data_IF_739564195038
#
_entry.id   IF_739564195038
#
_cell.length_a   1.000
_cell.length_b   1.000
_cell.length_c   1.000
_cell.angle_alpha   90.00
_cell.angle_beta   90.00
_cell.angle_gamma   90.00
#
_symmetry.space_group_name_H-M   'P 1'
#
loop_
_entity.id
_entity.type
_entity.pdbx_description
1 polymer ?
#
# COMPACT_ATOMS: atom_id res chain seq x y z
N UNK A 1 -35.89 7.02 -9.84
CA UNK A 1 -34.28 6.37 -10.09
C UNK A 1 -33.59 6.50 -8.39
N UNK A 2 -34.35 5.29 -7.91
CA UNK A 2 -32.82 4.98 -6.67
C UNK A 2 -31.75 4.51 -6.87
N UNK A 3 -30.70 5.57 -6.55
CA UNK A 3 -29.57 5.11 -6.48
C UNK A 3 -29.18 4.02 -5.26
N UNK A 4 -28.89 3.03 -6.27
CA UNK A 4 -28.53 1.66 -5.09
C UNK A 4 -26.97 2.85 -4.74
N UNK A 5 -26.76 2.75 -3.48
CA UNK A 5 -25.64 2.73 -2.64
C UNK A 5 -24.81 1.33 -2.79
N UNK A 6 -23.89 1.78 -3.38
CA UNK A 6 -22.91 0.43 -3.71
C UNK A 6 -22.38 0.14 -2.07
N UNK A 7 -23.14 -0.37 -1.36
CA UNK A 7 -22.79 -1.62 -0.08
C UNK A 7 -21.49 -2.35 -0.59
N UNK A 8 -20.63 -2.40 -0.97
CA UNK A 8 -20.03 -3.40 -1.42
C UNK A 8 -18.00 -2.87 -0.97
N UNK A 9 -17.67 -2.10 -0.64
CA UNK A 9 -16.77 -1.46 0.14
C UNK A 9 -16.46 -2.23 1.26
N UNK A 10 -17.76 -2.09 2.16
CA UNK A 10 -17.03 -2.34 3.89
C UNK A 10 -17.58 -3.96 3.59
N UNK A 11 -17.76 -4.46 3.04
CA UNK A 11 -18.25 -6.31 3.92
C UNK A 11 -16.36 -7.05 3.23
N UNK A 12 -16.15 -6.37 1.67
CA UNK A 12 -14.89 -7.17 1.55
C UNK A 12 -14.04 -6.70 2.60
N UNK A 13 -13.46 -5.39 3.12
CA UNK A 13 -12.57 -4.91 4.18
C UNK A 13 -12.62 -5.43 4.76
N UNK A 14 -13.94 -6.18 5.71
CA UNK A 14 -14.08 -7.07 7.03
C UNK A 14 -13.61 -8.54 6.46
N UNK A 15 -14.07 -9.04 6.04
CA UNK A 15 -13.10 -9.91 4.80
C UNK A 15 -11.43 -9.77 4.92
N UNK A 16 -11.17 -8.67 4.50
CA UNK A 16 -9.54 -8.70 4.28
C UNK A 16 -8.79 -8.42 5.85
N UNK A 17 -9.83 -7.81 6.31
CA UNK A 17 -8.97 -7.89 8.26
C UNK A 17 -8.99 -9.25 8.56
N UNK A 18 -9.98 -10.15 8.38
CA UNK A 18 -10.40 -12.00 8.99
C UNK A 18 -9.49 -12.89 8.08
N UNK A 19 -9.10 -12.40 6.86
CA UNK A 19 -7.91 -12.81 6.29
C UNK A 19 -6.84 -12.68 6.87
N UNK A 20 -6.80 -11.46 6.80
CA UNK A 20 -5.15 -11.01 7.69
C UNK A 20 -4.60 -11.95 8.63
N UNK A 21 -5.70 -12.42 9.66
CA UNK A 21 -5.28 -13.27 10.29
C UNK A 21 -4.77 -14.61 10.04
N UNK A 22 -5.32 -15.07 9.33
CA UNK A 22 -5.46 -16.55 8.03
C UNK A 22 -4.16 -16.36 7.14
N UNK A 23 -3.94 -15.66 6.69
CA UNK A 23 -3.17 -15.39 5.58
C UNK A 23 -1.69 -15.31 6.29
N UNK A 24 -1.64 -15.13 7.47
CA UNK A 24 -0.64 -15.06 8.46
C UNK A 24 0.29 -16.33 8.46
N UNK A 25 0.55 -17.40 7.84
CA UNK A 25 0.44 -18.52 7.78
C UNK A 25 1.45 -19.16 6.76
N UNK A 26 1.04 -18.46 4.91
CA UNK A 26 1.82 -19.04 4.26
C UNK A 26 2.26 -17.48 3.24
N UNK A 27 3.44 -17.54 3.22
CA UNK A 27 4.47 -16.42 2.37
C UNK A 27 3.72 -16.64 1.07
N UNK A 28 3.22 -17.60 0.42
CA UNK A 28 2.45 -17.55 -0.70
C UNK A 28 1.14 -16.96 -1.06
N UNK A 29 0.53 -16.92 0.40
CA UNK A 29 -0.68 -16.16 0.18
C UNK A 29 -0.63 -14.82 -0.11
N UNK A 30 0.06 -14.42 0.75
CA UNK A 30 0.59 -12.63 1.12
C UNK A 30 0.76 -12.26 -0.38
N UNK A 31 1.66 -12.90 -1.26
CA UNK A 31 2.04 -12.59 -2.68
C UNK A 31 1.16 -12.27 -3.47
N UNK A 32 0.01 -13.81 -3.25
CA UNK A 32 -1.13 -14.05 -4.42
C UNK A 32 -2.21 -12.98 -4.35
N UNK A 33 -1.93 -12.59 -2.96
CA UNK A 33 -3.00 -11.50 -2.58
C UNK A 33 -2.74 -10.14 -3.20
N UNK A 34 -1.57 -9.74 -3.41
CA UNK A 34 -0.29 -8.29 -3.44
C UNK A 34 -0.89 -8.46 -5.25
N UNK A 35 -1.05 -9.72 -5.98
CA UNK A 35 -1.12 -9.63 -7.22
C UNK A 35 -2.37 -9.69 -7.39
N UNK A 36 -3.04 -9.94 -6.64
CA UNK A 36 -4.53 -9.73 -6.96
C UNK A 36 -4.91 -8.24 -7.00
N UNK A 37 -4.54 -7.75 -6.03
CA UNK A 37 -4.76 -6.17 -5.42
C UNK A 37 -3.88 -5.33 -6.94
N UNK A 38 -2.89 -5.66 -7.46
CA UNK A 38 -2.09 -5.06 -8.26
C UNK A 38 -2.98 -5.33 -9.60
N UNK A 39 -3.46 -6.74 -10.02
CA UNK A 39 -4.26 -6.66 -11.43
C UNK A 39 -5.82 -5.76 -11.27
N UNK A 40 -6.57 -5.87 -10.64
CA UNK A 40 -7.45 -5.73 -9.99
C UNK A 40 -7.90 -4.31 -9.99
N UNK A 41 -7.44 -3.44 -9.11
CA UNK A 41 -7.66 -1.84 -9.28
C UNK A 41 -6.50 -0.70 -9.52
N UNK A 42 -6.53 0.31 -10.14
CA UNK A 42 -5.77 1.18 -10.57
C UNK A 42 -4.60 1.44 -9.42
N UNK A 43 -3.45 1.16 -10.59
CA UNK A 43 -2.25 1.18 -9.68
C UNK A 43 -0.78 1.57 -10.29
N UNK A 44 -0.06 2.51 -9.61
CA UNK A 44 1.16 3.13 -10.21
C UNK A 44 2.12 2.92 -9.61
N UNK A 45 3.69 2.94 -10.36
CA UNK A 45 4.74 3.18 -9.63
C UNK A 45 4.83 4.65 -8.99
N UNK A 46 4.55 4.61 -7.31
CA UNK A 46 4.49 5.40 -6.42
C UNK A 46 5.23 7.04 -6.91
N UNK A 47 6.24 6.59 -7.33
CA UNK A 47 7.55 8.15 -7.49
C UNK A 47 6.39 8.61 -8.64
N UNK A 48 6.90 7.71 -10.05
CA UNK A 48 5.94 8.19 -11.02
C UNK A 48 4.38 8.81 -10.86
N UNK A 49 3.63 7.75 -10.08
CA UNK A 49 2.37 8.60 -9.68
C UNK A 49 2.54 9.67 -8.63
N UNK A 50 3.26 10.22 -8.08
CA UNK A 50 3.72 11.35 -7.40
C UNK A 50 3.83 12.65 -8.06
N UNK A 51 4.81 12.40 -9.12
CA UNK A 51 5.27 13.03 -9.71
C UNK A 51 4.59 13.15 -10.71
N UNK A 52 4.00 13.12 -11.43
CA UNK A 52 2.96 13.40 -12.73
C UNK A 52 2.03 14.40 -11.98
N UNK A 53 1.35 14.28 -11.00
CA UNK A 53 0.42 14.61 -10.17
C UNK A 53 0.90 16.38 -9.64
N UNK A 54 2.40 16.16 -8.80
CA UNK A 54 2.74 17.68 -8.96
C UNK A 54 2.96 18.32 -10.02
N UNK A 55 3.36 17.45 -11.07
CA UNK A 55 3.49 18.53 -12.17
C UNK A 55 1.93 18.82 -12.87
N UNK A 56 0.82 18.17 -13.00
CA UNK A 56 0.21 18.74 -13.42
C UNK A 56 -0.88 19.87 -12.13
N UNK A 57 -0.45 20.05 -11.17
CA UNK A 57 -0.60 20.99 -10.30
C UNK A 57 -2.09 19.92 -9.28
N UNK A 58 -2.15 18.24 -9.32
CA UNK A 58 -2.55 17.58 -8.94
C UNK A 58 -2.61 17.38 -6.97
N UNK A 59 -3.25 17.03 -6.84
CA UNK A 59 -2.81 16.61 -5.13
C UNK A 59 -3.13 15.36 -4.95
N UNK A 60 -1.91 14.86 -4.78
CA UNK A 60 -1.79 13.23 -4.86
C UNK A 60 -1.07 12.78 -3.46
N UNK A 61 -2.06 12.01 -2.63
CA UNK A 61 -1.65 11.83 -1.38
C UNK A 61 -1.91 9.90 -1.00
N UNK A 62 -0.89 9.77 -0.17
CA UNK A 62 -1.56 8.32 0.82
C UNK A 62 -2.31 8.45 1.92
N UNK A 63 -3.34 8.48 1.90
CA UNK A 63 -4.08 8.44 2.92
C UNK A 63 -4.92 10.12 3.21
N UNK A 64 -5.12 10.39 4.13
CA UNK A 64 -5.23 11.84 4.82
C UNK A 64 -4.20 12.55 4.88
N UNK A 65 -3.00 11.68 4.84
CA UNK A 65 -1.48 12.79 4.76
C UNK A 65 -1.76 13.99 3.51
N UNK A 66 -0.39 15.21 3.88
CA UNK A 66 -0.06 15.84 3.08
C UNK A 66 0.74 15.42 1.80
N UNK A 67 1.13 15.76 1.15
CA UNK A 67 1.42 15.90 -0.25
C UNK A 67 3.16 15.58 -0.10
N UNK A 68 3.47 16.54 1.14
CA UNK A 68 5.26 16.59 1.71
C UNK A 68 5.15 14.99 2.79
N UNK A 69 4.09 14.96 3.51
CA UNK A 69 4.42 13.51 4.56
C UNK A 69 4.17 12.32 2.87
N UNK A 70 3.53 12.45 2.02
CA UNK A 70 3.54 11.23 0.56
C UNK A 70 4.82 10.95 0.41
N UNK A 71 5.38 12.08 -0.24
CA UNK A 71 6.53 11.92 -0.31
C UNK A 71 7.57 11.45 0.15
N UNK A 72 7.93 12.08 1.64
CA UNK A 72 8.67 11.56 2.24
C UNK A 72 8.45 9.95 2.78
N UNK A 73 7.21 9.41 2.44
CA UNK A 73 6.85 7.98 2.85
C UNK A 73 6.99 7.39 2.17
N UNK A 74 7.11 7.79 0.83
CA UNK A 74 7.54 6.83 -0.86
C UNK A 74 9.23 6.42 -0.66
N UNK A 75 9.43 7.56 -0.10
CA UNK A 75 11.13 8.24 -0.68
C UNK A 75 12.01 7.30 0.26
N UNK A 76 11.51 7.30 1.75
CA UNK A 76 11.55 6.58 3.13
C UNK A 76 11.57 5.18 2.77
N UNK A 77 10.66 4.51 1.97
CA UNK A 77 10.37 3.23 1.28
C UNK A 77 12.10 2.75 0.56
N UNK A 78 12.00 3.86 -0.22
CA UNK A 78 13.52 3.13 -1.38
C UNK A 78 14.47 3.96 -0.96
N UNK A 79 14.24 4.17 0.27
CA UNK A 79 15.93 4.50 0.96
C UNK A 79 16.13 3.40 1.98
N UNK A 80 15.05 2.26 2.35
CA UNK A 80 14.84 1.19 3.14
C UNK A 80 15.42 0.56 2.30
N UNK A 81 15.30 0.77 1.06
CA UNK A 81 15.94 -0.30 0.13
C UNK A 81 14.64 -0.97 -0.77
N UNK A 82 13.40 -0.57 -0.95
CA UNK A 82 12.41 -1.24 -1.96
C UNK A 82 13.02 -0.99 -3.09
N UNK A 83 12.66 -2.36 -3.95
CA UNK A 83 12.70 -2.14 -5.41
C UNK A 83 12.12 -1.70 -6.04
N UNK A 84 10.63 -1.63 -5.88
CA UNK A 84 10.08 -0.84 -6.35
C UNK A 84 8.58 0.15 -5.09
N UNK A 85 7.84 0.75 -5.26
CA UNK A 85 6.67 1.12 -4.33
C UNK A 85 5.91 1.64 -5.35
N UNK A 86 4.57 0.84 -5.40
CA UNK A 86 3.33 0.62 -6.04
C UNK A 86 2.53 1.47 -5.39
N UNK A 87 1.70 2.14 -5.80
CA UNK A 87 0.55 3.16 -5.23
C UNK A 87 -0.34 1.94 -5.79
N UNK A 88 -1.37 1.70 -4.81
CA UNK A 88 -2.29 0.85 -5.59
C UNK A 88 -4.15 0.81 -5.16
N UNK A 89 -4.75 0.25 -5.45
CA UNK A 89 -6.38 0.66 -5.65
C UNK A 89 -6.39 1.99 -5.28
N UNK A 90 -5.76 3.07 -6.22
CA UNK A 90 -5.76 4.48 -6.45
C UNK A 90 -7.39 5.04 -6.71
N UNK A 91 -7.79 5.79 -6.17
CA UNK A 91 -9.08 6.53 -5.89
C UNK A 91 -8.56 7.86 -6.43
N UNK A 92 -9.33 8.29 -7.84
CA UNK A 92 -8.79 9.22 -8.39
C UNK A 92 -10.15 10.15 -8.94
N UNK A 93 -10.08 11.53 -8.40
CA UNK A 93 -10.96 12.67 -9.32
C UNK A 93 -10.43 12.91 -10.15
N UNK A 94 -10.07 13.05 -12.10
CA UNK A 94 -9.40 13.82 -12.51
C UNK A 94 -9.37 15.02 -12.70
N UNK A 95 -7.86 15.37 -12.68
CA UNK A 95 -7.68 16.79 -12.82
C UNK A 95 -8.09 17.57 -11.79
N UNK A 96 -8.18 16.59 -10.53
CA UNK A 96 -8.43 17.52 -9.26
C UNK A 96 -7.27 16.79 -8.30
N UNK A 97 -7.93 15.21 -7.78
CA UNK A 97 -7.00 14.54 -6.98
C UNK A 97 -7.14 13.24 -6.81
N UNK A 98 -6.17 12.93 -6.45
CA UNK A 98 -5.99 11.08 -6.22
C UNK A 98 -5.22 10.77 -5.13
N UNK A 99 -5.80 9.93 -4.03
CA UNK A 99 -5.51 9.17 -3.17
C UNK A 99 -5.32 7.42 -3.25
N UNK A 100 -4.55 6.87 -2.46
CA UNK A 100 -4.60 5.42 -2.06
C UNK A 100 -4.37 5.23 -1.03
N UNK A 101 -4.91 4.43 -0.17
CA UNK A 101 -4.37 3.92 0.91
C UNK A 101 -3.67 2.78 1.27
N UNK A 102 -2.97 2.43 0.11
CA UNK A 102 -2.24 0.86 -0.38
C UNK A 102 -0.98 0.88 -0.84
N UNK A 103 0.38 1.41 -0.47
CA UNK A 103 1.50 0.48 -1.32
C UNK A 103 1.74 -0.86 -0.84
N UNK A 104 1.81 -0.84 -2.37
CA UNK A 104 2.48 -2.22 -2.42
C UNK A 104 4.22 -2.49 -2.51
N UNK A 105 5.02 -3.17 -1.57
CA UNK A 105 6.18 -2.61 -1.98
C UNK A 105 7.43 -4.33 -2.54
N UNK A 106 7.61 -3.98 -3.09
CA UNK A 106 8.22 -4.84 -4.11
C UNK A 106 9.68 -5.13 -3.43
N UNK A 107 9.81 -6.04 -2.70
CA UNK A 107 11.04 -6.55 -1.39
C UNK A 107 12.22 -6.90 -2.44
N UNK A 108 13.73 -6.79 -1.71
CA UNK A 108 14.49 -6.72 -2.17
C UNK A 108 14.99 -8.31 -1.91
N UNK A 109 16.10 -8.76 -2.75
CA UNK A 109 16.64 -9.90 -2.55
C UNK A 109 17.55 -9.77 -0.62
N UNK A 110 18.17 -8.63 -0.85
CA UNK A 110 19.54 -8.34 -0.12
C UNK A 110 18.62 -8.22 1.39
N UNK A 111 18.97 -9.13 2.79
CA UNK A 111 18.45 -9.55 3.77
C UNK A 111 18.24 -8.44 4.50
N UNK A 112 19.68 -7.36 4.78
CA UNK A 112 19.57 -5.77 5.06
C UNK A 112 18.78 -5.05 5.22
N UNK A 113 18.05 -4.93 3.49
CA UNK A 113 17.23 -4.32 3.18
C UNK A 113 16.07 -4.71 3.33
N UNK A 114 16.00 -5.99 3.28
CA UNK A 114 14.58 -6.61 4.06
C UNK A 114 13.68 -5.91 5.40
N UNK A 115 15.01 -6.09 5.87
CA UNK A 115 14.68 -6.32 7.41
C UNK A 115 14.24 -4.95 7.85
N UNK A 116 14.90 -4.06 6.95
CA UNK A 116 14.67 -2.69 7.60
C UNK A 116 13.35 -2.69 7.03
N UNK A 117 12.71 -2.70 5.85
CA UNK A 117 11.34 -2.66 5.48
C UNK A 117 10.33 -3.14 6.27
N UNK A 118 11.08 -4.69 6.73
CA UNK A 118 9.75 -5.20 7.78
C UNK A 118 9.56 -4.66 9.06
N UNK A 119 11.16 -4.10 9.75
CA UNK A 119 10.97 -2.78 10.74
C UNK A 119 10.15 -1.51 10.06
N UNK A 120 10.26 -1.08 9.49
CA UNK A 120 8.98 0.22 9.24
C UNK A 120 7.76 -0.25 9.13
N UNK A 121 7.10 -1.44 8.12
CA UNK A 121 5.84 -1.84 8.81
C UNK A 121 5.55 -1.96 9.92
N UNK A 122 6.40 -2.63 10.67
CA UNK A 122 6.11 -3.17 12.05
C UNK A 122 6.12 -2.01 13.26
N UNK A 123 6.47 -0.90 12.97
CA UNK A 123 6.79 0.49 13.56
C UNK A 123 5.37 0.83 13.35
N UNK A 124 4.58 1.10 12.07
CA UNK A 124 3.12 1.87 11.36
C UNK A 124 2.13 0.71 12.11
N UNK A 125 2.39 -0.71 12.01
CA UNK A 125 1.73 -1.59 12.40
C UNK A 125 1.43 -1.23 13.74
N UNK A 126 2.41 -1.46 14.57
CA UNK A 126 2.66 -1.37 16.23
C UNK A 126 1.75 -0.25 16.54
N UNK A 127 1.89 1.25 16.23
CA UNK A 127 0.90 2.40 16.36
C UNK A 127 -0.30 2.17 16.21
N UNK A 128 -1.20 1.49 15.11
CA UNK A 128 -2.59 0.78 15.32
C UNK A 128 -3.00 -0.41 16.34
N UNK A 129 -1.53 -0.61 16.96
CA UNK A 129 -2.14 -2.13 17.63
C UNK A 129 -2.17 -2.97 17.01
N UNK A 130 -1.69 -3.33 16.07
CA UNK A 130 -1.24 -4.59 15.29
C UNK A 130 0.29 -5.04 15.40
N UNK A 131 0.09 -6.04 15.55
CA UNK A 131 1.78 -7.17 15.24
C UNK A 131 2.14 -7.27 13.58
N UNK A 132 3.20 -6.96 13.88
CA UNK A 132 4.41 -6.57 12.38
C UNK A 132 4.28 -7.55 11.69
N UNK A 133 4.28 -7.48 10.25
CA UNK A 133 4.39 -9.08 9.57
C UNK A 133 6.18 -9.50 9.77
N UNK A 134 6.08 -11.16 9.45
CA UNK A 134 7.05 -11.47 9.47
C UNK A 134 8.15 -11.73 7.87
N UNK A 135 9.11 -11.20 8.02
CA UNK A 135 9.80 -12.10 7.17
C UNK A 135 10.11 -13.47 6.43
N UNK A 136 9.22 -13.58 5.80
CA UNK A 136 9.50 -15.29 5.29
C UNK A 136 9.44 -15.78 3.79
N UNK A 137 10.70 -14.77 3.59
CA UNK A 137 10.46 -14.41 2.23
C UNK A 137 9.87 -14.47 1.10
N UNK A 138 8.48 -13.94 0.97
CA UNK A 138 7.75 -13.33 0.41
C UNK A 138 8.21 -12.54 -0.77
N UNK A 139 7.46 -12.17 -1.89
CA UNK A 139 7.96 -11.06 -2.74
C UNK A 139 7.64 -9.71 -2.54
N UNK A 140 6.15 -9.47 -1.99
CA UNK A 140 6.07 -8.56 -1.61
C UNK A 140 5.66 -7.95 0.11
N UNK A 141 5.89 -6.14 0.55
CA UNK A 141 5.52 -6.25 1.81
C UNK A 141 4.31 -5.39 1.53
N UNK A 142 3.25 -5.54 2.04
CA UNK A 142 1.56 -4.93 1.75
C UNK A 142 1.67 -3.93 2.88
N UNK A 143 1.42 -2.74 2.92
CA UNK A 143 1.07 -1.28 3.48
C UNK A 143 -0.09 -0.93 3.70
N UNK A 144 -0.98 -0.59 4.60
CA UNK A 144 -2.18 -0.05 4.43
C UNK A 144 -2.14 0.80 5.51
N UNK A 145 -2.73 2.33 5.55
CA UNK A 145 -3.81 2.73 6.20
C UNK A 145 -5.06 3.31 6.26
N UNK A 146 -5.84 3.33 7.64
CA UNK A 146 -7.23 3.97 7.66
C UNK A 146 -7.32 4.88 8.55
#
# INVERSE_FOLDING_TARGET
MKKLLKAWPFMALLALMLARSWLSSDPGSNDAFCEQVLNEGASAEAREWFQTGDKAGEVRTIYEFNNEMTREIIDELYELGAMTVTAADIDAEPGVYASTDVLIVTLPEDSASRRKLFRYESRQSSFLGLGGMWDRGQKYLFLWWD
#
